data_IF_969837994498
#
_entry.id   IF_969837994498
#
_cell.length_a   1.000
_cell.length_b   1.000
_cell.length_c   1.000
_cell.angle_alpha   90.00
_cell.angle_beta   90.00
_cell.angle_gamma   90.00
#
_symmetry.space_group_name_H-M   'P 1'
#
loop_
_entity.id
_entity.type
_entity.pdbx_description
1 polymer ?
#
# COMPACT_ATOMS: atom_id res chain seq x y z
N UNK A 1 -17.15 -0.73 -18.11
CA UNK A 1 -16.51 0.15 -17.34
C UNK A 1 -15.18 -1.06 -17.06
N UNK A 2 -13.84 -0.58 -17.92
CA UNK A 2 -12.47 -1.35 -17.62
C UNK A 2 -12.17 -1.11 -16.41
N UNK A 3 -12.41 -1.28 -15.34
CA UNK A 3 -11.30 -1.50 -13.70
C UNK A 3 -10.37 -1.69 -13.89
N UNK A 4 -9.60 -0.21 -13.84
CA UNK A 4 -8.20 -0.55 -13.78
C UNK A 4 -7.77 -1.56 -12.74
N UNK A 5 -6.27 -2.36 -12.91
CA UNK A 5 -6.15 -3.55 -11.46
C UNK A 5 -5.93 -2.20 -10.31
N UNK A 6 -5.11 -1.25 -10.21
CA UNK A 6 -4.59 -0.17 -9.40
C UNK A 6 -6.06 0.17 -8.80
N UNK A 7 -6.80 0.07 -9.35
CA UNK A 7 -8.95 0.55 -8.35
C UNK A 7 -8.96 -0.61 -7.91
N UNK A 8 -8.92 -1.91 -8.54
CA UNK A 8 -9.22 -2.78 -7.22
C UNK A 8 -8.33 -3.20 -6.09
N UNK A 9 -7.13 -2.92 -6.52
CA UNK A 9 -6.10 -2.95 -5.57
C UNK A 9 -6.35 -1.69 -4.51
N UNK A 10 -6.81 -0.34 -4.86
CA UNK A 10 -6.93 0.40 -3.77
C UNK A 10 -8.56 0.13 -3.14
N UNK A 11 -9.52 -0.20 -4.08
CA UNK A 11 -10.45 -0.90 -2.78
C UNK A 11 -10.06 -2.16 -1.65
N UNK A 12 -9.31 -3.52 -2.22
CA UNK A 12 -9.28 -4.07 -1.07
C UNK A 12 -8.02 -3.60 0.03
N UNK A 13 -7.11 -2.74 -0.31
CA UNK A 13 -6.76 -1.94 0.52
C UNK A 13 -7.01 -1.03 1.44
N UNK A 14 -7.98 -0.33 0.98
CA UNK A 14 -9.06 0.83 1.58
C UNK A 14 -8.85 0.79 2.76
N UNK A 15 -9.04 -0.55 3.85
CA UNK A 15 -9.70 -0.95 4.81
C UNK A 15 -8.72 -0.92 5.46
N UNK A 16 -7.48 -0.98 4.98
CA UNK A 16 -6.57 -1.21 6.08
C UNK A 16 -5.28 -0.14 5.46
N UNK A 17 -5.24 0.52 4.71
CA UNK A 17 -4.70 2.02 4.73
C UNK A 17 -5.08 3.23 4.68
N UNK A 18 -6.57 3.28 5.07
CA UNK A 18 -7.41 4.22 4.82
C UNK A 18 -7.93 4.73 3.92
N UNK A 19 -9.28 5.31 3.67
CA UNK A 19 -9.52 6.18 2.67
C UNK A 19 -8.78 6.76 1.82
N UNK A 20 -8.87 6.61 0.38
CA UNK A 20 -7.72 8.47 -0.28
C UNK A 20 -6.41 7.71 -0.37
N UNK A 21 -5.72 6.94 0.14
CA UNK A 21 -4.45 6.53 0.30
C UNK A 21 -4.03 6.52 -1.09
N UNK A 22 -2.60 6.80 -1.33
CA UNK A 22 -1.84 6.92 -2.67
C UNK A 22 -1.33 5.77 -3.10
N UNK A 23 -1.77 5.00 -4.08
CA UNK A 23 -1.29 4.01 -5.34
C UNK A 23 -0.81 4.21 -6.07
N UNK A 24 0.54 3.55 -6.54
CA UNK A 24 1.64 4.23 -7.83
C UNK A 24 2.10 2.72 -8.43
N UNK A 25 2.12 2.80 -9.98
CA UNK A 25 3.19 2.36 -10.71
C UNK A 25 4.33 2.06 -10.04
N UNK A 26 4.94 1.28 -9.83
CA UNK A 26 6.32 1.06 -9.30
C UNK A 26 7.44 2.11 -10.05
N UNK A 27 8.44 2.32 -9.83
CA UNK A 27 9.50 3.19 -10.81
C UNK A 27 10.63 2.03 -11.20
N UNK A 28 10.43 1.19 -10.56
CA UNK A 28 11.26 -0.58 -10.71
C UNK A 28 10.29 -1.47 -10.56
N UNK A 29 10.38 -2.84 -11.58
CA UNK A 29 9.64 -4.04 -11.33
C UNK A 29 10.75 -4.96 -9.89
N UNK A 30 11.83 -4.13 -9.38
CA UNK A 30 13.27 -4.57 -8.33
C UNK A 30 11.62 -4.57 -7.45
N UNK A 31 11.12 -3.58 -6.91
CA UNK A 31 10.11 -3.47 -6.15
C UNK A 31 8.61 -3.42 -5.94
N UNK A 32 8.42 -4.19 -7.30
CA UNK A 32 7.06 -5.02 -7.43
C UNK A 32 6.28 -4.02 -8.46
N UNK A 33 5.10 -4.61 -8.36
CA UNK A 33 4.47 -3.75 -9.72
C UNK A 33 3.96 -2.41 -9.05
N UNK A 34 3.31 -2.31 -8.05
CA UNK A 34 2.79 -1.11 -7.33
C UNK A 34 3.52 -0.55 -5.91
N UNK A 35 3.27 0.66 -5.73
CA UNK A 35 4.05 1.01 -4.57
C UNK A 35 2.92 2.24 -4.14
N UNK A 36 2.97 2.28 -2.41
CA UNK A 36 2.48 3.66 -1.72
C UNK A 36 3.31 4.07 -0.80
N UNK A 37 3.18 5.49 -0.56
CA UNK A 37 3.76 6.15 0.34
C UNK A 37 2.90 6.65 1.83
N UNK A 38 1.99 5.59 2.16
CA UNK A 38 1.22 5.64 2.47
C UNK A 38 1.99 5.79 4.07
N UNK A 39 2.59 4.90 4.38
CA UNK A 39 3.33 4.39 5.99
C UNK A 39 4.28 5.80 6.17
N UNK A 40 4.83 6.22 5.43
CA UNK A 40 5.34 7.71 5.45
C UNK A 40 4.66 8.51 5.37
N UNK A 41 3.36 9.01 4.85
CA UNK A 41 2.26 9.71 5.09
C UNK A 41 1.89 9.90 7.00
N UNK A 42 1.57 8.81 7.08
CA UNK A 42 0.70 8.50 8.56
C UNK A 42 2.08 8.64 9.31
N UNK A 43 3.14 7.95 9.07
CA UNK A 43 3.88 8.31 10.07
C UNK A 43 4.52 9.55 10.74
N UNK A 44 4.51 10.65 9.34
CA UNK A 44 4.50 12.11 9.56
C UNK A 44 3.35 12.85 10.37
N UNK A 45 2.71 11.98 10.27
CA UNK A 45 1.00 12.82 11.23
C UNK A 45 1.11 11.83 12.57
N UNK A 46 1.62 11.01 12.70
CA UNK A 46 1.68 10.55 13.86
C UNK A 46 2.81 10.99 14.79
N UNK A 47 4.02 11.46 14.61
CA UNK A 47 5.23 11.20 15.14
C UNK A 47 6.35 10.07 15.10
N UNK A 48 5.53 8.83 13.90
CA UNK A 48 6.12 7.55 14.48
C UNK A 48 7.08 7.23 13.14
N UNK A 49 8.00 6.08 13.66
CA UNK A 49 9.04 5.77 12.73
C UNK A 49 8.33 4.80 11.44
N UNK A 50 8.60 5.39 10.37
CA UNK A 50 8.07 4.71 9.03
C UNK A 50 8.38 3.22 8.61
N UNK A 51 9.42 3.14 9.05
CA UNK A 51 9.19 1.51 9.11
C UNK A 51 8.64 0.33 10.05
N UNK A 52 8.42 1.16 11.17
CA UNK A 52 7.68 0.66 12.25
C UNK A 52 5.78 0.38 11.60
N UNK A 53 5.27 1.62 11.00
CA UNK A 53 4.08 1.87 10.49
C UNK A 53 3.67 1.16 9.28
N UNK A 54 4.55 0.93 8.01
CA UNK A 54 4.84 -0.26 6.79
C UNK A 54 4.49 -1.43 7.30
N UNK A 55 5.59 -1.93 8.50
CA UNK A 55 5.42 -3.05 8.88
C UNK A 55 4.26 -4.02 9.45
N UNK A 56 3.66 -2.85 9.97
CA UNK A 56 2.37 -2.94 10.80
C UNK A 56 0.99 -3.25 9.36
N UNK A 57 1.64 -2.13 8.37
CA UNK A 57 0.14 -2.25 7.24
C UNK A 57 0.52 -3.45 6.43
N UNK A 58 1.90 -3.97 6.48
CA UNK A 58 1.98 -5.63 5.89
C UNK A 58 1.69 -6.18 6.57
N UNK A 59 1.55 -6.87 7.82
CA UNK A 59 1.05 -7.82 8.18
C UNK A 59 -0.61 -7.89 8.13
N UNK A 60 -1.46 -6.31 8.19
CA UNK A 60 -2.69 -6.27 7.91
C UNK A 60 -2.86 -6.88 6.29
N UNK A 61 -2.36 -6.76 5.00
CA UNK A 61 -2.35 -6.88 4.01
C UNK A 61 -2.21 -8.67 3.97
N UNK A 62 -3.76 -9.44 4.10
CA UNK A 62 -3.30 -11.03 3.92
C UNK A 62 -4.16 -11.10 2.82
N UNK A 63 -3.91 -11.08 1.90
CA UNK A 63 -4.58 -11.12 0.17
C UNK A 63 -3.80 -12.04 -0.62
N UNK A 64 -4.49 -13.46 -1.24
CA UNK A 64 -3.31 -14.36 -1.76
C UNK A 64 -3.24 -13.88 -3.30
N UNK A 65 -4.07 -12.89 -3.26
CA UNK A 65 -3.73 -11.94 -4.85
C UNK A 65 -2.00 -11.32 -5.46
N UNK A 66 -1.34 -11.28 -3.65
CA UNK A 66 -0.29 -10.67 -3.83
C UNK A 66 0.23 -11.86 -3.48
N UNK A 67 1.47 -11.70 -4.82
CA UNK A 67 3.00 -12.76 -4.66
C UNK A 67 3.57 -12.37 -3.72
N UNK A 68 4.09 -10.54 -3.53
CA UNK A 68 4.98 -10.55 -2.57
C UNK A 68 4.36 -8.90 -2.00
N UNK A 69 4.34 -8.82 -0.58
CA UNK A 69 4.04 -6.98 -0.34
C UNK A 69 5.42 -6.77 0.77
N UNK A 70 5.81 -5.82 0.30
CA UNK A 70 7.59 -5.74 0.51
C UNK A 70 7.66 -4.46 1.94
#
# INVERSE_FOLDING_TARGET
MAWGIKGKVREWLSPILGEGFVLEFSPSKEFGDLSTPQPMIVAKKEGKDPMEVGSLMKERIDFDIFETVT
#
